data_IF_028888014440
#
_entry.id   IF_028888014440
#
_cell.length_a   1.000
_cell.length_b   1.000
_cell.length_c   1.000
_cell.angle_alpha   90.00
_cell.angle_beta   90.00
_cell.angle_gamma   90.00
#
_symmetry.space_group_name_H-M   'P 1'
#
loop_
_entity.id
_entity.type
_entity.pdbx_description
1 polymer ?
#
# COMPACT_ATOMS: atom_id res chain seq x y z
N UNK A 1 -12.28 -15.71 -12.72
CA UNK A 1 -11.65 -14.60 -11.53
C UNK A 1 -10.03 -15.04 -11.20
N UNK A 2 -9.17 -14.04 -11.20
CA UNK A 2 -7.67 -13.94 -10.94
C UNK A 2 -7.96 -14.36 -9.35
N UNK A 3 -6.92 -15.07 -9.07
CA UNK A 3 -7.00 -15.30 -7.47
C UNK A 3 -5.45 -14.78 -6.89
N UNK A 4 -5.70 -13.95 -6.30
CA UNK A 4 -4.37 -13.29 -5.86
C UNK A 4 -3.81 -14.02 -4.59
N UNK A 5 -2.86 -13.95 -4.21
CA UNK A 5 -1.49 -14.39 -3.27
C UNK A 5 -2.27 -14.91 -1.77
N UNK A 6 -2.71 -13.80 -1.82
CA UNK A 6 -3.82 -13.42 -0.10
C UNK A 6 -4.72 -13.99 0.12
N UNK A 7 -5.45 -14.53 -1.09
CA UNK A 7 -6.62 -15.93 -1.26
C UNK A 7 -6.26 -16.80 -0.16
N UNK A 8 -5.26 -17.29 -0.47
CA UNK A 8 -4.71 -18.81 0.16
C UNK A 8 -4.29 -18.61 1.25
N UNK A 9 -3.93 -17.26 1.60
CA UNK A 9 -3.67 -16.84 2.85
C UNK A 9 -5.13 -17.17 4.09
N UNK A 10 -6.24 -16.42 3.58
CA UNK A 10 -7.01 -16.36 4.21
C UNK A 10 -7.85 -16.92 4.07
N UNK A 11 -7.58 -17.70 3.04
CA UNK A 11 -9.01 -19.46 3.39
C UNK A 11 -8.14 -20.01 4.00
N UNK A 12 -6.87 -20.09 4.42
CA UNK A 12 -6.28 -20.74 5.29
C UNK A 12 -6.29 -20.75 6.72
N UNK A 13 -6.69 -19.45 7.11
CA UNK A 13 -6.59 -18.82 8.35
C UNK A 13 -7.96 -19.12 8.98
N UNK A 14 -9.68 -18.91 7.92
CA UNK A 14 -10.45 -19.36 8.55
C UNK A 14 -10.88 -20.71 8.13
N UNK A 15 -9.61 -21.52 8.02
CA UNK A 15 -10.09 -23.02 7.96
C UNK A 15 -9.93 -23.13 9.22
N UNK A 16 -8.83 -22.69 9.54
CA UNK A 16 -7.99 -22.99 11.16
C UNK A 16 -8.95 -22.59 12.37
N UNK A 17 -9.04 -23.55 13.55
CA UNK A 17 -9.70 -23.21 14.43
C UNK A 17 -9.74 -21.66 15.16
N UNK A 18 -10.87 -21.69 15.46
CA UNK A 18 -11.11 -19.62 15.91
C UNK A 18 -9.68 -18.94 17.20
N UNK A 19 -8.99 -18.49 15.96
CA UNK A 19 -8.05 -18.20 17.48
C UNK A 19 -7.76 -16.60 17.54
N UNK A 20 -8.34 -16.04 16.53
CA UNK A 20 -7.33 -14.89 15.94
C UNK A 20 -8.24 -14.09 14.94
N UNK A 21 -8.67 -12.63 15.14
CA UNK A 21 -9.71 -12.01 14.92
C UNK A 21 -8.37 -11.53 13.33
N UNK A 22 -8.86 -12.36 12.26
CA UNK A 22 -8.41 -11.73 10.84
C UNK A 22 -8.63 -10.43 10.66
N UNK A 23 -7.58 -9.88 10.19
CA UNK A 23 -7.68 -8.13 9.85
C UNK A 23 -6.97 -8.20 8.45
N UNK A 24 -7.70 -7.79 7.25
CA UNK A 24 -7.26 -7.56 6.03
C UNK A 24 -6.78 -6.27 5.57
N UNK A 25 -5.74 -5.53 5.53
CA UNK A 25 -5.76 -4.26 5.07
C UNK A 25 -5.00 -3.83 3.79
N UNK A 26 -5.13 -2.71 3.27
CA UNK A 26 -4.49 -2.37 1.65
C UNK A 26 -5.14 -1.36 1.37
N UNK A 27 -4.47 -0.22 0.58
CA UNK A 27 -4.71 0.96 -0.37
C UNK A 27 -6.34 0.37 -0.42
N UNK A 28 -7.14 1.49 -1.03
CA UNK A 28 -8.30 1.96 -1.72
C UNK A 28 -8.18 0.80 -2.97
N UNK A 29 -9.18 0.41 -3.78
CA UNK A 29 -9.73 -0.11 -5.30
C UNK A 29 -8.37 -1.20 -5.95
N UNK A 30 -7.52 -1.82 -4.63
CA UNK A 30 -6.93 -3.10 -4.55
C UNK A 30 -7.40 -4.49 -4.63
N UNK A 31 -8.79 -4.84 -4.63
CA UNK A 31 -9.11 -5.49 -4.57
C UNK A 31 -9.67 -6.83 -2.69
N UNK A 32 -9.62 -6.11 -1.65
CA UNK A 32 -9.62 -6.67 -0.23
C UNK A 32 -10.87 -7.43 -0.33
N UNK A 33 -11.74 -6.96 -0.87
CA UNK A 33 -13.68 -6.92 -0.75
C UNK A 33 -14.19 -8.38 -1.56
N UNK A 34 -12.96 -8.26 -2.73
CA UNK A 34 -13.61 -9.07 -4.42
C UNK A 34 -12.43 -10.62 -3.44
N UNK A 35 -11.28 -10.49 -2.71
CA UNK A 35 -10.53 -11.80 -2.42
C UNK A 35 -11.31 -12.53 -1.40
N UNK A 36 -11.59 -11.27 -0.51
CA UNK A 36 -12.57 -12.20 0.98
C UNK A 36 -13.96 -13.19 -0.04
N UNK A 37 -14.79 -12.28 -1.13
CA UNK A 37 -15.86 -12.77 -1.94
C UNK A 37 -15.53 -14.09 -2.52
N UNK A 38 -14.47 -14.00 -3.25
CA UNK A 38 -13.87 -14.96 -3.62
C UNK A 38 -13.86 -16.34 -2.43
N UNK A 39 -12.77 -15.90 -1.44
CA UNK A 39 -13.13 -17.25 -0.37
C UNK A 39 -13.99 -17.60 0.43
N UNK A 40 -14.94 -16.23 0.59
CA UNK A 40 -16.22 -17.09 1.59
C UNK A 40 -17.02 -17.78 0.27
N UNK A 41 -17.21 -17.80 -1.05
CA UNK A 41 -17.93 -18.63 -2.38
C UNK A 41 -17.12 -20.15 -1.99
N UNK A 42 -15.69 -20.56 -1.58
CA UNK A 42 -14.63 -21.62 -1.85
C UNK A 42 -14.81 -22.12 -0.15
N UNK A 43 -15.11 -21.71 0.73
CA UNK A 43 -15.56 -22.11 2.02
C UNK A 43 -16.85 -22.80 2.14
N UNK A 44 -17.16 -24.19 2.95
CA UNK A 44 -17.99 -24.65 3.41
C UNK A 44 -18.20 -24.34 4.45
N UNK A 45 -18.34 -22.96 4.53
CA UNK A 45 -18.99 -22.47 6.18
C UNK A 45 -19.78 -21.46 6.01
N UNK A 46 -20.84 -20.78 6.47
CA UNK A 46 -22.02 -20.26 6.82
C UNK A 46 -21.28 -18.76 6.97
N UNK A 47 -21.22 -18.03 6.33
CA UNK A 47 -20.92 -16.43 6.85
C UNK A 47 -22.02 -14.87 6.50
N UNK A 48 -22.10 -14.25 6.99
CA UNK A 48 -22.62 -12.95 6.87
C UNK A 48 -21.39 -11.84 6.79
N UNK A 49 -22.07 -11.00 5.80
CA UNK A 49 -21.10 -10.42 5.29
C UNK A 49 -22.11 -9.09 5.07
N UNK A 50 -20.98 -7.49 6.38
CA UNK A 50 -21.58 -6.24 6.03
C UNK A 50 -20.68 -5.57 5.78
N UNK A 51 -21.33 -4.20 5.22
CA UNK A 51 -20.22 -3.53 4.72
C UNK A 51 -20.76 -1.78 6.31
N UNK A 52 -19.34 -1.06 6.77
CA UNK A 52 -19.93 0.30 6.96
C UNK A 52 -19.69 1.34 6.35
N UNK A 53 -20.09 1.21 5.02
CA UNK A 53 -19.69 1.93 3.68
C UNK A 53 -20.82 3.45 3.92
N UNK A 54 -22.16 2.48 4.25
CA UNK A 54 -23.42 3.71 4.51
C UNK A 54 -23.68 3.93 5.86
N UNK A 55 -23.04 3.49 7.17
CA UNK A 55 -23.12 3.34 8.29
C UNK A 55 -22.58 4.65 9.16
N UNK A 56 -23.53 5.70 9.77
CA UNK A 56 -23.05 6.85 10.14
C UNK A 56 -21.76 6.61 11.66
N UNK A 57 -20.70 7.58 11.53
CA UNK A 57 -19.74 7.23 12.66
C UNK A 57 -19.94 6.55 13.99
N UNK A 58 -21.10 7.93 14.13
CA UNK A 58 -21.83 7.70 15.69
C UNK A 58 -22.76 6.07 15.78
N UNK A 59 -23.05 5.47 14.88
CA UNK A 59 -23.91 4.23 15.23
C UNK A 59 -22.93 3.04 15.62
N UNK A 60 -22.48 3.10 16.94
CA UNK A 60 -21.55 2.10 17.12
C UNK A 60 -22.54 1.06 17.61
N UNK A 61 -23.75 0.84 17.85
CA UNK A 61 -24.51 -0.37 18.05
C UNK A 61 -24.49 -1.40 16.81
N UNK A 62 -24.47 -0.63 15.98
CA UNK A 62 -24.79 -1.47 14.48
C UNK A 62 -23.61 -2.64 14.35
N UNK A 63 -22.39 -2.66 14.52
CA UNK A 63 -21.37 -3.71 15.25
C UNK A 63 -21.88 -4.81 15.95
N UNK A 64 -22.49 -4.60 17.41
CA UNK A 64 -23.02 -5.46 17.76
C UNK A 64 -24.40 -6.12 17.48
N UNK A 65 -25.05 -5.11 16.66
CA UNK A 65 -26.43 -5.96 15.81
C UNK A 65 -25.41 -6.97 14.74
N UNK A 66 -24.85 -6.45 13.78
CA UNK A 66 -23.98 -7.36 13.27
C UNK A 66 -23.57 -8.82 13.98
N UNK A 67 -23.16 -8.60 15.00
CA UNK A 67 -22.57 -10.02 15.82
C UNK A 67 -23.81 -10.87 16.56
N UNK A 68 -24.83 -9.93 17.18
CA UNK A 68 -26.23 -10.91 17.37
C UNK A 68 -26.78 -11.50 16.28
N UNK A 69 -26.51 -11.00 15.08
CA UNK A 69 -27.43 -11.93 13.62
C UNK A 69 -27.00 -12.59 13.52
N UNK A 70 -24.94 -12.83 13.29
CA UNK A 70 -25.01 -13.86 13.38
C UNK A 70 -24.91 -14.83 14.55
N UNK A 71 -25.23 -14.37 15.88
CA UNK A 71 -25.59 -15.42 17.36
C UNK A 71 -26.82 -16.01 16.77
N UNK A 72 -27.65 -15.02 16.76
CA UNK A 72 -28.99 -15.95 16.16
C UNK A 72 -29.06 -16.67 14.89
N UNK A 73 -27.91 -16.36 13.91
CA UNK A 73 -28.66 -17.84 13.01
C UNK A 73 -27.79 -18.85 13.34
N UNK A 74 -26.57 -18.36 13.70
CA UNK A 74 -25.73 -19.80 13.97
C UNK A 74 -26.45 -20.61 15.33
N UNK A 75 -27.55 -20.19 16.03
CA UNK A 75 -28.61 -20.55 17.07
C UNK A 75 -29.70 -21.84 16.40
N UNK A 76 -30.03 -20.43 15.63
CA UNK A 76 -31.87 -21.46 14.65
C UNK A 76 -31.19 -22.26 13.89
N UNK A 77 -30.05 -22.43 13.09
CA UNK A 77 -29.68 -23.63 12.01
C UNK A 77 -28.53 -24.34 12.39
N UNK A 78 -28.15 -24.13 13.77
CA UNK A 78 -27.77 -25.39 14.43
C UNK A 78 -26.22 -25.79 14.00
N UNK A 79 -25.37 -24.19 13.28
CA UNK A 79 -24.37 -24.51 12.53
C UNK A 79 -23.08 -24.73 13.83
N UNK A 80 -22.26 -25.21 13.28
CA UNK A 80 -20.96 -25.87 14.38
C UNK A 80 -20.38 -24.05 14.33
N UNK A 81 -19.96 -23.62 13.74
CA UNK A 81 -19.02 -22.81 13.29
C UNK A 81 -19.56 -21.50 11.87
N UNK A 82 -19.84 -20.65 12.34
CA UNK A 82 -20.16 -19.24 11.29
C UNK A 82 -18.77 -17.83 10.82
N UNK A 83 -19.02 -17.72 10.04
CA UNK A 83 -17.96 -16.22 10.04
C UNK A 83 -18.46 -14.49 9.35
N UNK A 84 -17.96 -13.89 10.62
CA UNK A 84 -18.53 -12.40 10.30
C UNK A 84 -17.82 -11.75 9.43
N UNK A 85 -18.17 -10.95 8.74
CA UNK A 85 -16.91 -9.89 7.66
C UNK A 85 -17.77 -8.73 8.11
N UNK A 86 -16.88 -8.31 8.27
CA UNK A 86 -17.18 -6.54 8.78
C UNK A 86 -16.23 -6.04 7.45
N UNK A 87 -16.78 -5.06 6.73
CA UNK A 87 -15.83 -4.32 5.51
C UNK A 87 -16.03 -2.91 5.80
N UNK A 88 -14.55 -2.32 5.49
CA UNK A 88 -14.68 -0.97 5.86
C UNK A 88 -15.38 -0.45 7.70
N UNK A 89 -15.14 -1.34 8.77
CA UNK A 89 -14.78 -1.15 10.15
C UNK A 89 -14.76 0.02 10.90
N UNK A 90 -13.28 0.82 10.26
CA UNK A 90 -12.74 1.71 10.71
C UNK A 90 -13.43 3.00 10.40
N UNK A 91 -15.06 2.68 9.69
CA UNK A 91 -16.14 3.92 9.45
C UNK A 91 -16.58 4.44 11.14
N UNK A 92 -16.80 3.10 11.59
CA UNK A 92 -17.40 3.09 12.82
C UNK A 92 -16.67 3.60 14.17
N UNK A 93 -17.56 5.07 14.55
CA UNK A 93 -16.29 5.41 15.92
C UNK A 93 -16.10 4.40 16.88
N UNK A 94 -15.30 4.24 17.85
CA UNK A 94 -14.56 3.02 18.86
C UNK A 94 -15.13 1.82 18.23
N UNK A 95 -14.91 1.56 16.90
CA UNK A 95 -15.55 0.05 16.44
C UNK A 95 -14.36 -0.90 17.57
N UNK A 96 -13.26 -0.73 17.46
CA UNK A 96 -12.12 -1.35 18.02
C UNK A 96 -12.41 -2.39 19.57
N UNK A 97 -13.34 -1.05 20.49
CA UNK A 97 -13.75 -1.26 21.59
C UNK A 97 -15.02 -2.75 21.66
N UNK A 98 -16.00 -2.17 20.92
CA UNK A 98 -16.85 -2.94 20.68
C UNK A 98 -16.65 -4.37 20.05
N UNK A 99 -15.79 -4.46 19.23
CA UNK A 99 -15.30 -5.39 18.65
C UNK A 99 -14.62 -6.55 19.91
N UNK A 100 -14.05 -5.46 20.81
CA UNK A 100 -13.30 -6.25 21.80
C UNK A 100 -14.10 -6.89 22.91
N UNK A 101 -15.19 -6.14 23.19
CA UNK A 101 -16.34 -6.27 23.71
C UNK A 101 -16.74 -7.94 23.09
N UNK A 102 -17.29 -8.04 22.61
CA UNK A 102 -17.91 -8.95 21.49
C UNK A 102 -17.28 -10.52 21.17
N UNK A 103 -16.11 -10.16 20.64
CA UNK A 103 -15.18 -11.13 20.52
C UNK A 103 -14.30 -12.16 21.84
N UNK A 104 -14.83 -11.54 23.07
CA UNK A 104 -14.09 -11.82 24.64
C UNK A 104 -15.47 -12.49 24.93
N UNK A 105 -16.95 -12.26 25.09
CA UNK A 105 -17.96 -12.68 25.26
C UNK A 105 -18.41 -13.94 24.85
N UNK A 106 -17.77 -13.75 23.64
CA UNK A 106 -17.85 -15.31 22.56
C UNK A 106 -16.77 -16.17 22.78
N UNK A 107 -15.49 -15.65 23.20
CA UNK A 107 -14.65 -16.76 23.75
C UNK A 107 -15.18 -16.85 25.32
N UNK A 108 -15.56 -16.26 26.15
CA UNK A 108 -16.19 -16.79 27.66
C UNK A 108 -17.68 -17.81 27.46
N UNK A 109 -17.85 -17.44 26.20
CA UNK A 109 -19.24 -18.66 25.91
C UNK A 109 -18.57 -19.52 25.31
N UNK A 110 -17.61 -20.05 24.60
CA UNK A 110 -17.57 -20.93 23.86
C UNK A 110 -18.33 -21.23 21.92
N UNK A 111 -18.41 -19.51 21.80
CA UNK A 111 -19.06 -19.27 20.33
C UNK A 111 -18.15 -19.57 19.27
N UNK A 112 -18.26 -20.19 18.59
CA UNK A 112 -17.45 -20.67 17.52
C UNK A 112 -17.48 -19.34 16.38
N UNK A 113 -17.56 -18.27 16.21
CA UNK A 113 -17.65 -17.30 15.56
C UNK A 113 -16.12 -16.38 15.14
N UNK A 114 -15.79 -16.90 13.48
CA UNK A 114 -14.72 -16.44 12.86
C UNK A 114 -15.08 -15.22 12.82
N UNK A 115 -13.82 -14.35 12.69
CA UNK A 115 -14.46 -12.73 12.40
C UNK A 115 -12.74 -12.09 11.24
N UNK A 116 -13.63 -11.41 10.11
CA UNK A 116 -12.50 -11.14 9.50
C UNK A 116 -13.40 -9.92 9.34
N UNK A 117 -12.21 -8.58 9.57
CA UNK A 117 -12.09 -7.19 9.48
C UNK A 117 -11.94 -6.83 8.33
N UNK A 118 -12.11 -5.46 7.43
CA UNK A 118 -11.67 -5.35 6.20
C UNK A 118 -11.04 -4.04 6.35
N UNK A 119 -10.31 -3.18 5.84
CA UNK A 119 -10.27 -1.38 5.54
C UNK A 119 -8.88 -1.43 5.16
N UNK A 120 -9.97 0.13 4.36
CA UNK A 120 -8.22 0.93 3.73
C UNK A 120 -8.35 1.76 4.32
N UNK A 121 -8.00 2.63 5.42
CA UNK A 121 -7.48 3.69 5.99
C UNK A 121 -6.62 2.40 7.20
N UNK A 122 -5.56 2.32 6.58
CA UNK A 122 -4.04 1.45 7.96
C UNK A 122 -4.54 1.86 9.08
N UNK A 123 -4.20 4.11 9.38
CA UNK A 123 -4.21 4.61 10.30
C UNK A 123 -4.90 3.98 11.17
N UNK A 124 -6.08 4.50 10.78
CA UNK A 124 -7.57 3.98 11.53
C UNK A 124 -7.88 2.49 12.59
N UNK A 125 -7.25 1.94 11.36
CA UNK A 125 -7.13 0.09 11.61
C UNK A 125 -6.04 0.10 12.94
N UNK A 126 -4.83 0.26 12.24
CA UNK A 126 -3.62 0.05 13.38
C UNK A 126 -3.97 0.75 14.59
N UNK A 127 -4.38 2.34 14.61
CA UNK A 127 -4.69 2.89 15.87
C UNK A 127 -5.71 1.89 16.59
N UNK A 128 -7.17 1.58 16.07
CA UNK A 128 -7.79 0.40 16.93
C UNK A 128 -7.16 -0.76 17.00
N UNK A 129 -6.85 -1.52 16.49
CA UNK A 129 -5.79 -2.67 16.77
C UNK A 129 -5.03 -2.78 18.45
N UNK A 130 -3.71 -1.69 17.89
CA UNK A 130 -3.00 -1.20 19.12
C UNK A 130 -3.87 -0.88 20.36
N UNK A 131 -4.63 -0.13 20.31
CA UNK A 131 -5.31 0.17 21.63
C UNK A 131 -6.10 -0.74 22.15
N UNK A 132 -7.01 -1.43 21.19
CA UNK A 132 -7.89 -2.67 22.13
C UNK A 132 -8.18 -3.95 21.82
N UNK A 133 -7.09 -4.30 20.56
CA UNK A 133 -7.45 -5.72 20.42
C UNK A 133 -6.15 -6.54 20.54
N UNK A 134 -4.87 -5.64 20.86
CA UNK A 134 -3.79 -6.20 21.00
C UNK A 134 -3.64 -8.13 21.58
N UNK A 135 -3.00 -8.82 21.29
CA UNK A 135 -3.15 -10.28 21.43
C UNK A 135 -4.28 -11.01 20.58
N UNK A 136 -5.37 -10.34 20.04
CA UNK A 136 -6.52 -10.93 19.92
C UNK A 136 -6.51 -10.81 18.22
N UNK A 137 -5.45 -10.60 17.01
CA UNK A 137 -5.66 -10.49 15.79
C UNK A 137 -4.53 -10.47 15.19
N UNK A 138 -4.66 -11.04 13.82
CA UNK A 138 -3.57 -11.51 12.80
C UNK A 138 -3.63 -10.71 11.99
N UNK A 139 -2.89 -9.59 11.11
CA UNK A 139 -2.85 -8.76 10.06
C UNK A 139 -2.23 -9.11 8.79
N UNK A 140 -3.11 -9.38 7.71
CA UNK A 140 -3.04 -9.91 6.22
C UNK A 140 -3.21 -8.42 5.68
N UNK A 141 -1.79 -8.61 5.05
CA UNK A 141 -1.27 -6.92 4.20
C UNK A 141 -1.70 -7.04 2.73
N UNK A 142 -2.35 -6.53 2.02
CA UNK A 142 -2.53 -6.52 0.59
C UNK A 142 -1.93 -5.35 -0.19
N UNK A 143 -1.03 -5.98 -0.76
CA UNK A 143 -0.44 -4.44 -1.81
C UNK A 143 -0.83 -3.78 -3.19
N UNK A 144 -0.49 -3.19 -3.42
CA UNK A 144 -1.13 -2.97 -4.74
C UNK A 144 -0.92 -4.59 -5.94
N UNK A 145 -1.59 -4.25 -6.86
CA UNK A 145 -1.19 -5.47 -8.07
C UNK A 145 -0.26 -5.15 -8.50
N UNK A 146 1.04 -6.62 -8.19
CA UNK A 146 2.55 -6.71 -8.92
C UNK A 146 2.63 -6.85 -10.29
N UNK A 147 3.18 -6.38 -10.71
CA UNK A 147 3.65 -6.72 -12.51
C UNK A 147 3.43 -8.57 -12.57
N UNK A 148 3.22 -9.17 -12.32
CA UNK A 148 2.63 -10.60 -12.30
C UNK A 148 1.68 -11.12 -12.41
N UNK A 149 0.61 -10.14 -11.60
CA UNK A 149 -0.70 -10.09 -11.43
C UNK A 149 -1.20 -9.17 -12.56
N UNK A 150 -0.67 -8.26 -12.80
CA UNK A 150 -1.18 -7.43 -14.06
C UNK A 150 -1.43 -8.04 -15.49
N UNK A 151 0.19 -9.22 -15.67
CA UNK A 151 0.16 -9.94 -16.84
C UNK A 151 -0.48 -10.98 -16.43
N UNK A 152 -0.46 -11.61 -15.59
CA UNK A 152 -0.98 -13.25 -15.47
C UNK A 152 -2.85 -12.76 -15.75
N UNK A 153 -3.35 -11.72 -15.62
CA UNK A 153 -4.68 -11.18 -15.32
C UNK A 153 -5.16 -10.55 -16.63
N UNK A 154 -4.36 -10.23 -16.98
CA UNK A 154 -4.98 -8.43 -17.98
C UNK A 154 -4.04 -8.87 -19.28
N UNK A 155 -2.87 -9.51 -19.34
CA UNK A 155 -2.27 -9.47 -20.26
C UNK A 155 -1.01 -8.46 -20.58
N UNK A 156 -0.62 -7.62 -19.74
CA UNK A 156 0.34 -6.68 -19.53
C UNK A 156 1.95 -7.12 -19.80
N UNK A 157 1.98 -5.83 -20.44
CA UNK A 157 3.46 -6.01 -20.76
C UNK A 157 4.24 -5.10 -19.90
N UNK A 158 5.55 -5.22 -19.62
CA UNK A 158 6.19 -4.66 -18.18
C UNK A 158 6.00 -3.07 -18.24
N UNK A 159 6.15 -2.51 -19.66
CA UNK A 159 6.18 -0.74 -20.06
C UNK A 159 4.93 -0.12 -19.81
N UNK A 160 3.80 -1.21 -20.32
CA UNK A 160 2.39 -0.78 -19.27
C UNK A 160 2.48 -1.45 -17.87
N UNK A 161 3.02 -1.71 -16.85
CA UNK A 161 2.88 -1.75 -15.74
C UNK A 161 3.60 -0.71 -14.98
N UNK A 162 4.43 -0.50 -15.06
CA UNK A 162 6.01 0.60 -15.64
C UNK A 162 4.61 1.75 -15.74
N UNK A 163 3.81 2.01 -16.57
CA UNK A 163 3.05 3.60 -16.98
C UNK A 163 2.07 3.40 -16.32
N UNK A 164 1.24 2.57 -16.31
CA UNK A 164 -0.48 2.75 -15.60
C UNK A 164 -0.40 2.03 -14.18
N UNK A 165 0.47 1.36 -13.98
CA UNK A 165 0.95 1.06 -12.50
C UNK A 165 -0.18 -0.38 -12.02
N UNK A 166 -0.40 -0.60 -10.62
CA UNK A 166 -1.00 -1.37 -10.33
C UNK A 166 -3.15 -1.35 -9.60
N UNK A 167 -3.40 -0.84 -10.93
CA UNK A 167 -5.05 -0.87 -9.83
C UNK A 167 -5.58 -1.67 -11.23
N UNK A 168 -6.02 -2.41 -10.42
CA UNK A 168 -7.43 -4.05 -11.67
C UNK A 168 -8.04 -2.96 -12.21
N UNK A 169 -8.48 -2.32 -11.79
CA UNK A 169 -9.99 -1.07 -11.98
C UNK A 169 -9.80 -0.09 -12.87
N UNK A 170 -8.29 0.20 -13.30
CA UNK A 170 -7.72 1.10 -14.80
C UNK A 170 -7.76 0.53 -15.83
N UNK A 171 -7.65 -1.16 -15.58
CA UNK A 171 -6.93 -1.89 -16.57
C UNK A 171 -7.65 -2.34 -17.88
N UNK A 172 -9.24 -2.20 -18.14
CA UNK A 172 -10.11 -2.19 -19.23
C UNK A 172 -10.08 -0.78 -19.75
N UNK A 173 -9.56 0.56 -18.96
CA UNK A 173 -8.96 1.45 -19.90
C UNK A 173 -7.96 2.08 -20.37
N UNK A 174 -6.61 1.00 -20.52
CA UNK A 174 -5.51 1.01 -21.11
C UNK A 174 -5.68 1.06 -22.22
N UNK A 175 -5.26 2.01 -23.23
CA UNK A 175 -5.62 2.34 -24.46
C UNK A 175 -7.01 3.37 -24.61
N UNK A 176 -7.47 4.23 -23.84
CA UNK A 176 -7.95 5.50 -23.38
C UNK A 176 -7.65 5.90 -22.59
N UNK A 177 -6.05 6.93 -22.53
CA UNK A 177 -5.74 7.41 -21.64
C UNK A 177 -6.11 8.32 -21.18
N UNK A 178 -7.44 9.75 -21.76
CA UNK A 178 -8.12 10.34 -21.21
C UNK A 178 -9.26 9.76 -19.94
N UNK A 179 -9.86 8.86 -20.22
CA UNK A 179 -10.68 8.13 -19.47
C UNK A 179 -9.92 7.15 -18.30
N UNK A 180 -8.52 6.80 -18.38
CA UNK A 180 -7.85 6.11 -17.47
C UNK A 180 -7.02 6.99 -16.67
N UNK A 181 -7.27 8.31 -17.17
CA UNK A 181 -6.06 9.66 -16.18
C UNK A 181 -7.92 10.13 -15.47
N UNK A 182 -8.71 10.29 -15.86
CA UNK A 182 -10.30 10.64 -15.21
C UNK A 182 -10.54 9.66 -14.63
N UNK A 183 -10.21 8.33 -14.43
CA UNK A 183 -10.31 7.31 -13.71
C UNK A 183 -9.57 7.46 -12.05
N UNK A 184 -8.42 7.86 -12.28
CA UNK A 184 -7.32 7.36 -11.66
C UNK A 184 -7.50 8.95 -10.55
N UNK A 185 -7.44 9.85 -11.36
CA UNK A 185 -8.01 11.30 -10.47
C UNK A 185 -9.08 11.15 -9.50
N UNK A 186 -10.27 10.96 -10.11
CA UNK A 186 -11.29 10.79 -9.60
C UNK A 186 -11.44 9.89 -8.43
N UNK A 187 -11.24 8.26 -9.19
CA UNK A 187 -12.10 7.14 -8.17
C UNK A 187 -10.85 6.67 -6.89
N UNK A 188 -9.46 7.14 -7.64
CA UNK A 188 -8.26 6.88 -6.90
C UNK A 188 -8.06 7.59 -6.27
N UNK A 189 -7.44 9.23 -6.67
CA UNK A 189 -6.78 10.09 -5.75
C UNK A 189 -7.69 10.91 -5.00
N UNK A 190 -8.93 11.32 -5.67
CA UNK A 190 -9.81 12.46 -4.77
C UNK A 190 -10.98 11.79 -4.19
N UNK A 191 -11.16 10.83 -4.09
CA UNK A 191 -11.74 9.20 -3.65
C UNK A 191 -10.84 9.05 -1.75
N UNK A 192 -9.51 8.88 -1.99
CA UNK A 192 -8.60 8.71 -1.13
C UNK A 192 -8.84 9.83 -0.27
N UNK A 193 -8.38 10.84 -1.01
CA UNK A 193 -7.87 12.42 -0.27
C UNK A 193 -9.04 13.02 0.44
N UNK A 194 -9.98 12.60 -0.45
CA UNK A 194 -11.53 13.68 0.41
C UNK A 194 -12.14 12.50 1.46
N UNK A 195 -12.08 10.96 1.05
CA UNK A 195 -12.90 10.21 2.30
C UNK A 195 -12.12 9.18 3.19
N UNK A 196 -10.57 9.46 2.52
CA UNK A 196 -9.77 8.35 4.13
C UNK A 196 -9.29 9.05 4.35
N UNK A 197 -8.72 10.71 3.57
CA UNK A 197 -8.13 11.76 5.14
C UNK A 197 -8.55 12.48 5.35
N UNK A 198 -9.36 13.41 4.74
CA UNK A 198 -9.64 14.60 5.22
C UNK A 198 -11.16 14.60 5.94
N UNK A 199 -12.20 13.29 5.73
CA UNK A 199 -13.19 12.93 6.71
C UNK A 199 -12.60 12.30 7.69
N UNK A 200 -11.24 11.65 7.98
CA UNK A 200 -10.89 11.10 9.12
C UNK A 200 -10.03 12.11 10.07
N UNK A 201 -9.39 13.03 9.17
CA UNK A 201 -8.16 13.61 10.04
C UNK A 201 -8.86 15.25 9.69
N UNK A 202 -8.86 16.44 10.91
CA UNK A 202 -9.31 17.78 10.83
C UNK A 202 -7.92 18.25 10.03
N UNK A 203 -7.74 18.45 9.06
CA UNK A 203 -7.05 19.11 8.09
C UNK A 203 -7.40 20.80 7.92
N UNK A 204 -6.12 21.88 8.66
CA UNK A 204 -6.41 23.23 8.47
C UNK A 204 -6.61 23.52 7.28
N UNK A 205 -5.80 22.77 6.16
CA UNK A 205 -5.62 23.44 4.68
C UNK A 205 -5.40 22.44 3.49
N UNK A 206 -6.80 21.93 2.91
CA UNK A 206 -7.28 21.16 2.69
C UNK A 206 -6.30 20.81 1.40
N UNK A 207 -6.39 22.12 0.56
CA UNK A 207 -6.18 22.37 -0.47
C UNK A 207 -4.43 22.29 -0.44
N UNK A 208 -3.83 22.34 0.38
CA UNK A 208 -2.23 22.60 0.78
C UNK A 208 -1.99 20.58 0.63
N UNK A 209 -2.54 20.14 1.43
CA UNK A 209 -2.48 18.64 1.44
C UNK A 209 -2.44 18.21 -0.07
N UNK A 210 -3.73 18.50 -0.92
CA UNK A 210 -3.97 18.11 -2.25
C UNK A 210 -2.19 18.43 -3.32
N UNK A 211 -1.67 19.66 -2.93
CA UNK A 211 -0.94 20.10 -3.77
C UNK A 211 0.42 19.57 -2.92
N UNK A 212 0.44 19.31 -2.02
CA UNK A 212 1.39 18.43 -1.63
C UNK A 212 2.07 17.18 -2.31
N UNK A 213 0.36 16.27 -2.14
CA UNK A 213 0.46 15.19 -3.25
C UNK A 213 1.09 15.17 -4.72
N UNK A 214 -0.03 16.37 -5.53
CA UNK A 214 0.40 16.71 -7.07
C UNK A 214 2.45 16.66 -7.16
N UNK A 215 2.31 17.64 -6.63
CA UNK A 215 4.32 18.38 -6.48
C UNK A 215 5.20 16.55 -6.19
N UNK A 216 4.51 16.07 -5.02
CA UNK A 216 5.31 14.68 -4.45
C UNK A 216 5.41 13.80 -5.66
N UNK A 217 4.17 13.97 -6.52
CA UNK A 217 3.58 12.57 -7.38
C UNK A 217 4.34 13.01 -8.88
N UNK A 218 4.70 14.07 -8.29
CA UNK A 218 5.73 14.59 -10.33
C UNK A 218 6.96 14.56 -10.02
N UNK A 219 7.22 14.44 -8.52
CA UNK A 219 9.19 14.32 -8.19
C UNK A 219 9.07 12.64 -7.63
N UNK A 220 7.94 11.68 -7.54
CA UNK A 220 8.23 10.49 -7.71
C UNK A 220 9.64 10.33 -7.92
N UNK A 221 10.57 9.27 -7.69
CA UNK A 221 12.03 8.95 -7.66
C UNK A 221 12.87 10.06 -7.49
N UNK A 222 12.67 10.84 -7.04
CA UNK A 222 13.85 12.35 -6.78
C UNK A 222 13.81 12.77 -5.54
N UNK A 223 15.17 13.44 -5.23
CA UNK A 223 15.38 14.18 -3.55
C UNK A 223 14.64 15.28 -4.20
N UNK A 224 13.43 16.00 -3.10
CA UNK A 224 12.93 16.89 -2.99
C UNK A 224 13.18 17.58 -1.75
N UNK A 225 13.78 18.22 -0.73
CA UNK A 225 13.86 18.68 0.66
C UNK A 225 12.29 19.42 0.46
N UNK A 226 11.60 19.60 1.90
CA UNK A 226 10.89 20.27 2.00
C UNK A 226 10.72 21.46 1.77
N UNK A 227 11.82 22.13 2.08
CA UNK A 227 12.18 23.76 2.13
C UNK A 227 11.66 23.94 0.76
N UNK A 228 12.12 23.31 -0.47
CA UNK A 228 12.04 23.50 -1.63
C UNK A 228 10.55 23.66 -2.06
N UNK A 229 9.72 22.58 -1.44
CA UNK A 229 8.35 22.26 -1.37
C UNK A 229 7.51 23.43 -0.98
N UNK A 230 8.07 24.08 -0.28
CA UNK A 230 7.27 25.05 0.63
C UNK A 230 7.37 26.00 -0.15
N UNK A 231 9.02 26.66 -1.34
CA UNK A 231 9.41 27.42 -2.17
C UNK A 231 8.00 27.49 -3.00
N UNK A 232 7.49 26.34 -3.92
CA UNK A 232 7.06 25.91 -4.87
C UNK A 232 5.37 25.79 -4.17
N UNK A 233 5.05 25.52 -3.17
CA UNK A 233 3.58 25.68 -2.74
C UNK A 233 2.56 26.99 -2.49
N UNK A 234 1.53 27.41 -2.70
CA UNK A 234 0.84 28.28 -2.21
C UNK A 234 0.31 28.28 -0.76
N UNK A 235 0.23 29.38 0.36
CA UNK A 235 0.09 28.73 1.52
C UNK A 235 0.84 28.09 2.05
N UNK A 236 2.28 27.64 2.21
CA UNK A 236 2.28 26.27 2.27
C UNK A 236 2.18 26.02 3.86
N UNK A 237 2.57 27.21 4.98
CA UNK A 237 2.70 26.87 6.04
C UNK A 237 4.25 27.09 6.95
N UNK A 238 4.69 25.57 6.87
CA UNK A 238 6.09 25.31 7.44
C UNK A 238 6.60 23.93 7.51
N UNK A 239 7.19 23.34 7.50
CA UNK A 239 8.06 21.74 7.19
C UNK A 239 7.48 21.14 8.23
N UNK A 240 6.98 21.35 9.30
CA UNK A 240 6.04 20.11 9.99
C UNK A 240 5.04 20.16 9.76
N UNK A 241 4.66 20.97 9.02
CA UNK A 241 2.99 20.82 8.19
C UNK A 241 2.75 19.78 7.14
N UNK A 242 4.00 20.10 5.85
CA UNK A 242 4.33 19.30 4.88
C UNK A 242 4.72 17.77 5.14
N UNK A 243 5.86 17.65 6.29
CA UNK A 243 5.89 16.49 6.62
C UNK A 243 4.46 15.72 7.49
N UNK A 244 3.49 15.88 8.48
CA UNK A 244 2.93 15.28 8.52
C UNK A 244 1.44 14.65 7.27
N UNK A 245 1.57 15.98 6.21
CA UNK A 245 0.98 15.74 5.11
C UNK A 245 1.68 14.39 4.37
N UNK A 246 2.89 14.35 4.49
CA UNK A 246 3.21 13.02 4.03
C UNK A 246 3.38 12.32 4.41
N UNK A 247 3.39 11.82 5.61
CA UNK A 247 2.96 10.98 6.64
C UNK A 247 1.50 10.30 6.49
N UNK A 248 0.53 11.19 6.22
CA UNK A 248 -1.56 11.05 5.70
C UNK A 248 -0.97 10.15 4.49
N UNK A 249 -0.47 11.03 3.62
CA UNK A 249 -0.62 10.67 2.49
C UNK A 249 0.25 9.09 1.99
N UNK A 250 1.21 8.93 3.10
CA UNK A 250 2.04 7.74 3.06
C UNK A 250 1.52 6.30 3.36
N UNK A 251 -0.01 6.54 5.05
CA UNK A 251 -0.87 5.75 5.52
C UNK A 251 -1.82 5.36 4.54
N UNK A 252 -1.93 6.48 3.65
CA UNK A 252 -3.44 5.86 2.70
C UNK A 252 -2.98 5.51 1.53
N UNK A 253 -1.33 4.92 1.58
CA UNK A 253 -1.14 4.15 0.54
C UNK A 253 -1.05 5.45 -1.09
N UNK A 254 -0.51 6.22 -0.83
CA UNK A 254 -0.24 7.34 -2.00
C UNK A 254 1.25 7.75 -2.76
N UNK A 255 1.77 8.49 -1.29
CA UNK A 255 3.15 9.01 -1.50
C UNK A 255 3.87 9.13 -0.24
N UNK A 256 4.91 8.77 -0.01
CA UNK A 256 5.91 8.20 1.15
C UNK A 256 7.17 9.19 0.43
N UNK A 257 7.95 9.61 1.75
CA UNK A 257 9.15 10.14 1.36
C UNK A 257 10.11 9.07 2.04
N UNK A 258 10.73 8.18 1.01
CA UNK A 258 11.72 7.51 1.68
C UNK A 258 13.41 8.45 2.54
N UNK A 259 13.78 7.80 3.46
CA UNK A 259 14.48 8.19 4.59
C UNK A 259 16.43 7.67 3.41
N UNK A 260 16.86 8.97 3.97
CA UNK A 260 18.42 8.20 3.04
C UNK A 260 19.15 6.93 4.27
N UNK A 261 19.09 5.70 3.87
CA UNK A 261 20.18 5.14 4.51
C UNK A 261 21.35 5.39 4.89
N UNK A 262 21.48 5.43 6.65
CA UNK A 262 22.48 6.04 7.49
C UNK A 262 22.45 4.47 8.71
N UNK A 263 23.49 4.77 8.98
CA UNK A 263 23.59 3.56 10.57
C UNK A 263 22.99 4.66 11.14
N UNK A 264 23.68 5.68 11.26
CA UNK A 264 22.98 7.17 12.37
C UNK A 264 21.81 7.27 12.29
N UNK A 265 20.83 7.40 13.20
CA UNK A 265 19.64 7.64 13.49
C UNK A 265 19.36 9.08 13.13
N UNK A 266 19.85 10.06 13.65
CA UNK A 266 20.05 11.11 13.50
C UNK A 266 20.09 11.80 12.22
N UNK A 267 20.62 11.40 11.53
CA UNK A 267 21.34 11.95 10.32
C UNK A 267 20.41 11.13 9.15
N UNK A 268 19.80 9.92 9.85
CA UNK A 268 18.81 9.39 9.10
C UNK A 268 17.22 10.55 8.70
N UNK A 269 16.91 10.66 9.88
CA UNK A 269 15.96 11.41 10.32
C UNK A 269 15.70 13.02 10.01
N UNK A 270 17.24 13.36 9.68
CA UNK A 270 17.07 15.16 8.71
C UNK A 270 17.89 15.14 7.63
N UNK A 271 17.29 13.88 7.06
CA UNK A 271 17.87 13.75 5.30
C UNK A 271 17.20 14.57 4.56
N UNK A 272 16.96 14.70 3.50
CA UNK A 272 16.11 15.07 2.74
C UNK A 272 15.31 13.85 1.84
N UNK A 273 13.92 14.29 1.73
CA UNK A 273 13.36 12.63 1.47
C UNK A 273 13.71 12.45 0.17
N UNK A 274 13.89 11.37 -0.69
CA UNK A 274 13.36 10.93 -1.66
C UNK A 274 11.51 10.37 -2.20
N UNK A 275 11.24 11.17 -2.68
CA UNK A 275 9.80 11.11 -2.87
C UNK A 275 9.64 9.84 -3.37
N UNK A 276 8.25 8.88 -3.02
CA UNK A 276 7.87 7.51 -3.64
C UNK A 276 6.20 7.36 -3.86
N UNK A 277 5.72 7.39 -5.39
CA UNK A 277 4.70 7.05 -4.69
C UNK A 277 4.58 5.11 -4.61
N UNK A 278 3.27 5.01 -4.41
CA UNK A 278 3.02 3.64 -3.75
C UNK A 278 2.69 2.86 -5.24
N UNK A 279 1.88 3.49 -6.36
CA UNK A 279 1.54 2.82 -8.04
C UNK A 279 2.06 4.13 -8.27
N UNK A 280 2.47 3.39 -9.49
CA UNK A 280 3.20 4.22 -10.44
C UNK A 280 2.14 5.20 -11.55
N UNK A 281 1.04 5.02 -11.53
CA UNK A 281 -0.38 5.32 -11.81
C UNK A 281 -0.49 6.88 -11.42
N UNK A 282 -0.33 6.94 -10.15
CA UNK A 282 -0.47 7.78 -9.41
C UNK A 282 0.45 9.27 -9.48
N UNK A 283 1.49 8.82 -10.26
CA UNK A 283 3.03 9.82 -10.75
C UNK A 283 2.34 10.21 -12.37
N UNK A 284 2.32 9.23 -13.13
CA UNK A 284 1.64 9.38 -14.94
C UNK A 284 0.21 9.67 -15.11
N UNK A 285 -0.20 9.86 -14.35
CA UNK A 285 -1.88 10.91 -14.45
C UNK A 285 -1.19 12.06 -14.65
N UNK A 286 -0.38 12.64 -14.24
CA UNK A 286 0.39 14.12 -14.29
C UNK A 286 1.60 14.11 -15.67
N UNK A 287 1.67 13.03 -16.47
CA UNK A 287 2.65 13.53 -17.74
C UNK A 287 1.95 13.86 -18.45
N UNK A 288 2.81 14.67 -18.82
CA UNK A 288 2.02 15.26 -19.90
C UNK A 288 2.72 14.45 -21.72
N UNK A 289 2.94 13.65 -21.48
CA UNK A 289 3.16 12.50 -22.48
C UNK A 289 2.39 11.48 -22.35
N UNK A 290 1.83 10.57 -23.56
CA UNK A 290 0.90 9.68 -23.25
C UNK A 290 2.08 7.99 -23.79
N UNK A 291 1.18 7.04 -23.20
CA UNK A 291 2.52 6.21 -22.79
C UNK A 291 3.04 6.05 -24.15
N UNK A 292 2.52 6.11 -25.07
CA UNK A 292 3.63 5.68 -26.54
C UNK A 292 4.70 6.69 -27.01
N UNK A 293 4.38 7.56 -26.10
CA UNK A 293 5.65 8.95 -26.52
C UNK A 293 6.32 8.76 -25.28
N UNK A 294 5.93 8.41 -24.05
CA UNK A 294 6.83 8.22 -23.12
C UNK A 294 7.73 7.29 -23.29
N UNK A 295 7.66 5.96 -23.55
CA UNK A 295 8.34 4.85 -23.81
C UNK A 295 9.35 5.38 -25.09
N UNK A 296 9.20 6.04 -25.85
CA UNK A 296 10.15 6.52 -26.66
C UNK A 296 11.20 7.67 -26.48
N UNK A 297 10.74 8.35 -25.20
CA UNK A 297 11.60 9.42 -24.78
C UNK A 297 12.50 8.55 -23.40
N UNK A 298 13.66 8.99 -23.99
CA UNK A 298 14.44 7.85 -22.71
C UNK A 298 14.68 8.44 -21.39
N UNK A 299 15.11 10.06 -21.60
CA UNK A 299 14.48 10.60 -20.39
C UNK A 299 14.41 10.45 -19.41
N UNK A 300 12.41 11.03 -20.12
CA UNK A 300 11.18 10.97 -19.40
C UNK A 300 11.17 9.15 -18.85
N UNK A 301 11.02 8.38 -19.70
CA UNK A 301 11.38 6.71 -19.65
C UNK A 301 11.98 6.09 -18.43
N UNK A 302 13.31 6.99 -18.35
CA UNK A 302 14.12 6.35 -17.35
C UNK A 302 13.61 7.00 -15.58
N UNK A 303 13.18 8.01 -15.50
CA UNK A 303 12.26 8.38 -14.29
C UNK A 303 11.11 7.77 -13.78
N UNK A 304 9.97 7.55 -14.99
CA UNK A 304 9.25 6.90 -15.27
C UNK A 304 9.35 5.27 -14.25
N UNK A 305 10.22 4.99 -14.81
CA UNK A 305 10.68 3.11 -14.57
C UNK A 305 11.37 3.35 -12.85
N UNK A 306 12.18 4.29 -13.02
CA UNK A 306 12.90 4.05 -11.86
C UNK A 306 11.64 4.37 -10.59
N UNK A 307 10.47 5.08 -10.85
CA UNK A 307 9.46 5.31 -9.78
C UNK A 307 8.58 4.32 -9.88
N UNK A 308 8.70 3.50 -11.18
CA UNK A 308 7.73 2.02 -11.39
C UNK A 308 8.27 0.96 -10.34
N UNK A 309 9.71 0.83 -10.61
CA UNK A 309 11.07 0.34 -9.63
C UNK A 309 10.57 0.50 -7.98
N UNK A 310 9.99 1.77 -7.83
CA UNK A 310 10.50 2.10 -6.01
C UNK A 310 8.89 1.87 -6.13
N UNK A 311 7.94 1.96 -6.80
CA UNK A 311 6.62 1.82 -6.31
C UNK A 311 6.41 0.35 -6.09
N UNK A 312 7.18 -0.89 -7.12
CA UNK A 312 6.83 -2.07 -6.37
C UNK A 312 7.88 -2.07 -5.47
N UNK A 313 8.66 -1.61 -5.17
CA UNK A 313 9.53 -2.18 -3.99
C UNK A 313 8.57 -1.83 -2.49
N UNK A 314 8.01 -0.36 -2.45
CA UNK A 314 7.33 0.13 -1.24
C UNK A 314 5.84 -0.81 -1.10
N UNK A 315 5.68 -1.21 -1.99
CA UNK A 315 4.17 -2.03 -1.98
C UNK A 315 4.78 -3.35 -1.52
N UNK A 316 5.59 -4.03 -1.84
CA UNK A 316 6.16 -5.11 -1.27
C UNK A 316 6.73 -4.92 -0.08
N UNK A 317 7.46 -3.68 0.59
CA UNK A 317 7.80 -3.80 1.64
C UNK A 317 6.64 -3.38 2.84
N UNK A 318 5.68 -3.14 1.89
CA UNK A 318 4.09 -3.02 3.06
C UNK A 318 3.74 -4.56 3.36
N UNK A 319 3.95 -5.55 2.43
CA UNK A 319 3.25 -7.07 2.25
C UNK A 319 4.24 -7.60 3.58
N UNK A 320 5.53 -7.49 2.99
CA UNK A 320 6.31 -8.18 3.53
C UNK A 320 7.53 -7.69 4.53
N UNK A 321 6.84 -6.70 5.13
CA UNK A 321 7.80 -5.89 6.37
C UNK A 321 9.11 -5.98 6.41
N UNK A 322 9.46 -5.43 5.32
CA UNK A 322 10.69 -4.82 5.31
C UNK A 322 11.05 -3.34 5.09
N UNK A 323 12.12 -2.63 5.21
CA UNK A 323 12.18 -0.95 5.36
C UNK A 323 12.93 -0.51 3.85
N UNK A 324 12.20 0.60 3.34
CA UNK A 324 13.25 1.06 2.02
C UNK A 324 13.60 2.21 2.27
N UNK A 325 14.89 2.39 2.05
CA UNK A 325 15.88 3.46 1.80
C UNK A 325 16.31 4.20 0.71
N UNK A 326 17.11 5.30 0.60
CA UNK A 326 17.75 5.18 -0.88
C UNK A 326 19.41 5.61 -0.03
N UNK A 327 20.39 5.76 -0.65
CA UNK A 327 21.25 6.45 -0.16
C UNK A 327 22.29 6.78 -1.13
N UNK A 328 22.35 8.01 0.00
CA UNK A 328 23.33 9.29 -1.26
C UNK A 328 24.60 10.04 -0.36
N UNK A 329 25.87 9.91 -0.67
CA UNK A 329 26.72 10.25 -0.50
C UNK A 329 27.65 11.30 -1.47
N UNK A 330 27.86 12.81 -1.05
CA UNK A 330 28.22 14.44 -2.50
C UNK A 330 27.49 13.20 -4.17
N UNK A 331 28.35 12.59 -4.76
CA UNK A 331 28.06 12.79 -6.35
C UNK A 331 27.38 10.79 -6.44
N UNK A 332 27.91 10.31 -5.11
CA UNK A 332 27.68 8.54 -5.06
C UNK A 332 26.20 8.24 -4.81
N UNK A 333 25.13 7.64 -5.79
CA UNK A 333 23.80 7.62 -5.14
C UNK A 333 23.88 5.90 -5.36
N UNK A 334 22.67 5.16 -4.66
CA UNK A 334 21.92 3.96 -5.03
C UNK A 334 20.45 4.24 -4.84
N UNK A 335 19.71 4.13 -5.80
CA UNK A 335 18.22 4.17 -5.71
C UNK A 335 17.75 4.04 -4.86
N UNK A 336 17.79 2.63 -4.37
CA UNK A 336 16.89 2.06 -3.56
C UNK A 336 17.91 0.86 -2.25
N UNK A 337 17.95 1.04 -1.33
CA UNK A 337 18.23 0.13 0.05
C UNK A 337 16.70 -0.51 0.21
N UNK A 338 16.83 -2.01 0.76
CA UNK A 338 15.42 -2.90 1.29
C UNK A 338 16.57 -3.12 2.40
N UNK A 339 16.27 -3.06 3.81
CA UNK A 339 16.16 -3.95 5.30
C UNK A 339 15.53 -5.00 5.70
N UNK A 340 15.72 -5.77 6.09
CA UNK A 340 15.26 -6.37 6.76
C UNK A 340 15.66 -7.15 8.11
N UNK A 341 15.57 -6.85 9.30
CA UNK A 341 16.73 -7.21 10.21
C UNK A 341 18.10 -6.70 10.06
N UNK A 342 19.30 -7.51 9.82
CA UNK A 342 20.49 -7.13 9.81
C UNK A 342 20.97 -7.92 8.11
N UNK A 343 19.87 -7.81 7.21
CA UNK A 343 20.09 -7.91 5.80
C UNK A 343 19.73 -6.66 4.91
N UNK A 344 20.58 -6.96 3.80
CA UNK A 344 21.17 -5.01 3.22
C UNK A 344 20.78 -5.81 1.62
N UNK A 345 20.04 -5.33 1.13
CA UNK A 345 20.12 -5.46 -0.63
C UNK A 345 20.05 -3.61 -0.90
N UNK A 346 20.79 -3.93 -1.93
CA UNK A 346 20.92 -2.83 -2.65
C UNK A 346 20.93 -2.41 -3.99
N UNK A 347 19.91 -1.43 -4.50
CA UNK A 347 18.98 -1.84 -6.22
C UNK A 347 19.62 -0.20 -6.77
N UNK A 348 19.69 -0.45 -8.05
CA UNK A 348 20.28 0.75 -9.18
C UNK A 348 18.93 0.06 -10.12
N UNK A 349 18.45 0.93 -10.20
CA UNK A 349 17.31 1.17 -11.27
C UNK A 349 17.93 1.67 -12.90
N UNK A 350 17.70 1.50 -13.74
CA UNK A 350 18.08 1.82 -15.18
C UNK A 350 17.18 1.43 -15.72
N UNK A 351 16.32 2.12 -16.03
CA UNK A 351 15.85 2.56 -17.93
C UNK A 351 16.36 2.67 -18.89
N UNK A 352 18.01 3.14 -18.98
CA UNK A 352 18.90 2.83 -20.00
C UNK A 352 20.09 2.97 -19.38
N UNK A 353 20.75 2.66 -20.64
CA UNK A 353 22.64 2.46 -20.47
C UNK A 353 23.41 3.03 -20.19
N UNK A 354 23.30 4.45 -19.44
CA UNK A 354 24.20 5.64 -19.58
C UNK A 354 24.46 5.88 -17.94
N UNK A 355 23.81 5.24 -17.08
CA UNK A 355 23.93 5.45 -15.82
C UNK A 355 25.31 4.84 -15.10
N UNK A 356 25.99 5.52 -14.55
CA UNK A 356 27.21 5.05 -13.43
C UNK A 356 26.79 4.43 -12.70
N UNK A 357 27.43 3.33 -12.08
CA UNK A 357 27.72 2.13 -11.38
C UNK A 357 28.54 2.42 -9.89
N UNK A 358 28.91 3.90 -9.98
CA UNK A 358 30.23 4.01 -9.06
C UNK A 358 28.98 4.17 -7.90
N UNK A 359 28.33 4.40 -7.65
CA UNK A 359 27.71 4.79 -6.14
C UNK A 359 27.28 3.10 -5.44
N UNK A 360 26.94 2.33 -6.41
CA UNK A 360 26.54 1.00 -6.13
C UNK A 360 27.85 -0.04 -5.32
N UNK A 361 29.18 0.48 -6.32
CA UNK A 361 30.31 -0.02 -6.02
C UNK A 361 31.21 0.38 -4.56
N UNK A 362 30.18 1.83 -4.47
CA UNK A 362 31.02 2.40 -2.71
C UNK A 362 29.99 1.62 -1.85
N UNK A 363 29.09 1.71 -2.14
CA UNK A 363 27.76 1.41 -1.19
C UNK A 363 28.37 -0.14 -0.64
N UNK A 364 28.55 -1.00 -1.86
CA UNK A 364 28.97 -2.37 -1.03
C UNK A 364 30.42 -2.30 -0.56
N UNK A 365 31.56 -1.55 -0.52
CA UNK A 365 32.46 -1.41 -0.01
C UNK A 365 31.90 -0.99 1.65
N UNK A 366 31.53 0.37 1.90
CA UNK A 366 30.99 0.77 3.20
C UNK A 366 29.97 -0.09 3.62
N UNK A 367 29.18 -0.72 3.33
CA UNK A 367 28.21 -0.93 4.23
C UNK A 367 28.16 -2.94 3.66
N UNK A 368 28.82 -3.54 3.37
CA UNK A 368 28.38 -5.08 2.40
C UNK A 368 27.29 -5.62 2.66
N UNK A 369 26.57 -5.00 1.35
CA UNK A 369 25.38 -5.90 1.52
C UNK A 369 25.05 -7.09 1.12
N UNK A 370 23.88 -7.91 2.05
CA UNK A 370 23.60 -9.27 1.58
C UNK A 370 23.69 -9.68 -0.08
N UNK A 371 23.06 -8.77 -0.62
CA UNK A 371 23.45 -8.79 -2.62
C UNK A 371 22.82 -7.18 -3.17
N UNK A 372 23.28 -7.12 -3.83
CA UNK A 372 23.67 -6.19 -4.73
C UNK A 372 23.13 -5.53 -6.09
N UNK A 373 22.20 -5.28 -6.83
CA UNK A 373 21.48 -5.71 -8.31
C UNK A 373 21.60 -4.41 -9.03
N UNK A 374 21.63 -4.13 -10.33
CA UNK A 374 21.10 -3.14 -11.65
C UNK A 374 20.23 -4.10 -11.83
N UNK A 375 19.03 -3.33 -11.42
CA UNK A 375 17.45 -3.71 -12.29
C UNK A 375 17.39 -2.52 -13.68
N UNK A 376 17.19 -3.74 -15.03
CA UNK A 376 17.10 -2.99 -16.04
C UNK A 376 18.46 -3.11 -16.75
N UNK A 377 18.60 -2.19 -17.86
CA UNK A 377 19.53 -2.03 -18.21
C UNK A 377 21.16 -2.23 -18.14
N UNK A 378 22.01 -3.33 -18.39
CA UNK A 378 23.27 -3.80 -18.24
C UNK A 378 23.12 -4.65 -16.89
N UNK A 379 21.95 -5.36 -16.27
CA UNK A 379 22.09 -5.84 -15.31
C UNK A 379 20.95 -7.01 -15.54
N UNK A 380 20.05 -7.21 -14.06
CA UNK A 380 18.59 -8.21 -14.52
C UNK A 380 17.63 -7.81 -14.95
N UNK A 381 17.02 -8.11 -15.60
CA UNK A 381 15.91 -7.91 -17.19
C UNK A 381 14.65 -7.45 -15.53
N UNK A 382 13.92 -6.11 -15.89
CA UNK A 382 13.16 -6.15 -15.23
C UNK A 382 12.14 -6.81 -14.69
N UNK A 383 11.66 -7.41 -15.60
CA UNK A 383 10.58 -8.38 -15.94
C UNK A 383 11.00 -10.33 -14.95
N UNK A 384 12.07 -10.25 -14.83
CA UNK A 384 12.61 -11.43 -13.82
C UNK A 384 12.93 -10.76 -12.56
N UNK A 385 13.66 -9.49 -12.35
CA UNK A 385 13.40 -8.69 -11.42
C UNK A 385 11.84 -8.86 -10.40
N UNK A 386 11.01 -8.20 -10.86
CA UNK A 386 9.67 -8.03 -10.66
C UNK A 386 8.66 -9.57 -10.52
N UNK A 387 9.28 -10.68 -11.06
CA UNK A 387 8.77 -12.08 -11.09
C UNK A 387 9.08 -12.60 -10.15
N UNK A 388 10.64 -12.40 -9.31
CA UNK A 388 10.88 -13.10 -8.23
C UNK A 388 10.85 -13.05 -7.11
N UNK A 389 10.95 -13.87 -5.92
CA UNK A 389 10.46 -13.68 -4.55
C UNK A 389 11.72 -12.48 -4.32
N UNK A 390 11.12 -11.45 -3.85
CA UNK A 390 12.36 -10.62 -2.87
C UNK A 390 12.34 -11.12 -1.64
N UNK A 391 11.78 -11.75 -1.15
CA UNK A 391 12.66 -12.58 0.66
C UNK A 391 13.72 -13.17 0.22
N UNK A 392 13.95 -13.77 -0.92
CA UNK A 392 14.75 -14.26 -0.94
C UNK A 392 16.53 -13.86 -1.13
N UNK A 393 16.02 -12.49 -0.90
CA UNK A 393 16.75 -11.25 -1.78
C UNK A 393 18.07 -11.08 0.01
N UNK A 394 17.07 -11.45 0.58
CA UNK A 394 17.84 -10.93 2.24
C UNK A 394 18.13 -12.00 3.11
#
# INVERSE_FOLDING_TARGET
>A
MYKRAEYQIIKNRLEEPRKFIQVVMGARQIGKSTVVKQVLKDLDLPYLFYSADNVPASNTAWVSDCWEAVRSLKRSNNWESAILVIDEIQKVSNWSEVVKKEWDDDTFNDRNIKVLLLGSSRVRLEKGLSESLAGRFEEIRMGHWSYVEMRDCFGWSLDQYIFYGGYPGAAPLVGDEDRFQQYIQSSIIDATINKDILMDTPIGKPALLRQTFELGAAYSGELLSLNKMLGSLQDAGNTSTLSGYLNLLAESGLLCGLQKYSIDMARRRASIPKLQVYNNALKTVYSPMPFNQAVLDRKSWGRIFESGVGAYLVSQAFVHRFDVFYWRERNDEVDFILRKKNSLVAIEAKGNAEKRTEGLDKFRELFKPTSSFIVGDGGIKAEEFMSMDLMKLF
#
